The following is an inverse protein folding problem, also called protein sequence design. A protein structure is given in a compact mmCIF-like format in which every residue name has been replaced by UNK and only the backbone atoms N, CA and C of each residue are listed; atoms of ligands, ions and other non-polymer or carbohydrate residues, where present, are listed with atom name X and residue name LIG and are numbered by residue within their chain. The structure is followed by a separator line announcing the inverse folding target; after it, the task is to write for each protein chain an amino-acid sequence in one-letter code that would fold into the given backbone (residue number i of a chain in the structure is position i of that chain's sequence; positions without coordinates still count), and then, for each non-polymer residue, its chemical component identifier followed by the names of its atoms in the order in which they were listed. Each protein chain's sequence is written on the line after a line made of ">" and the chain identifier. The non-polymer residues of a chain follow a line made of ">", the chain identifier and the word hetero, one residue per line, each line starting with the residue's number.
data_IF_585540202731
#
_entry.id   IF_585540202731
#
_cell.length_a   1.000
_cell.length_b   1.000
_cell.length_c   1.000
_cell.angle_alpha   90.00
_cell.angle_beta   90.00
_cell.angle_gamma   90.00
#
_symmetry.space_group_name_H-M   'P 1'
#
loop_
_entity.id
_entity.type
_entity.pdbx_description
1 polymer ?
#
# COMPACT_ATOMS: atom_id res chain seq x y z
N UNK A 1 11.10 -17.11 11.27
CA UNK A 1 10.07 -16.67 11.88
C UNK A 1 9.03 -18.08 11.80
N UNK A 2 9.97 -19.44 11.45
CA UNK A 2 9.50 -20.67 11.57
C UNK A 2 9.16 -21.72 13.29
N UNK A 3 10.51 -20.84 13.05
CA UNK A 3 10.98 -21.17 15.08
C UNK A 3 10.01 -20.51 15.85
N UNK A 4 9.94 -19.32 15.86
CA UNK A 4 9.05 -18.81 16.61
C UNK A 4 7.58 -18.81 16.63
N UNK A 5 7.09 -19.45 15.42
CA UNK A 5 5.44 -19.78 15.32
C UNK A 5 5.51 -20.88 16.75
N UNK A 6 6.54 -22.15 16.42
CA UNK A 6 6.35 -22.86 17.18
C UNK A 6 6.45 -22.60 18.59
N UNK A 7 7.23 -22.06 19.04
CA UNK A 7 7.65 -21.95 20.12
C UNK A 7 6.48 -20.83 20.98
N UNK A 8 5.60 -20.42 20.46
CA UNK A 8 4.96 -19.95 21.34
C UNK A 8 3.85 -21.57 21.86
N UNK A 9 3.53 -20.44 23.44
CA UNK A 9 2.47 -21.71 24.00
C UNK A 9 1.02 -21.75 23.52
N UNK A 10 0.29 -23.10 23.90
CA UNK A 10 -0.74 -23.44 23.55
C UNK A 10 -1.90 -22.64 23.74
N UNK A 11 -1.80 -21.66 24.64
CA UNK A 11 -3.06 -21.09 25.33
C UNK A 11 -3.09 -19.71 24.57
N UNK A 12 -4.28 -18.99 24.76
CA UNK A 12 -4.92 -17.77 24.03
C UNK A 12 -4.01 -17.15 23.45
N UNK A 13 -3.38 -16.47 24.49
CA UNK A 13 -2.68 -15.24 23.96
C UNK A 13 -1.10 -15.97 22.95
N UNK A 14 -0.79 -16.91 23.60
CA UNK A 14 -0.02 -17.84 22.10
C UNK A 14 -0.70 -18.04 21.36
N UNK A 15 -1.89 -18.26 20.93
CA UNK A 15 -2.72 -18.84 19.68
C UNK A 15 -2.74 -17.31 19.13
N UNK A 16 -2.81 -16.19 19.42
CA UNK A 16 -3.01 -14.68 18.97
C UNK A 16 -1.76 -14.66 18.74
N UNK A 17 -0.73 -14.75 19.30
CA UNK A 17 0.56 -14.60 18.91
C UNK A 17 1.22 -15.10 17.67
N UNK A 18 0.50 -16.73 17.44
CA UNK A 18 1.17 -17.65 16.38
C UNK A 18 0.38 -16.53 14.66
N UNK A 19 -0.85 -16.82 15.37
CA UNK A 19 -1.69 -16.09 14.32
C UNK A 19 -1.07 -14.67 13.72
N UNK A 20 -0.70 -13.83 14.59
CA UNK A 20 -0.10 -12.34 14.41
C UNK A 20 1.22 -13.12 13.68
N UNK A 21 2.27 -13.65 13.66
CA UNK A 21 3.11 -13.88 13.14
C UNK A 21 3.03 -14.30 11.56
N UNK A 22 2.24 -15.47 11.54
CA UNK A 22 1.48 -16.08 10.45
C UNK A 22 1.01 -14.47 9.20
N UNK A 23 -0.17 -13.80 10.18
CA UNK A 23 -0.42 -12.97 9.27
C UNK A 23 1.25 -12.22 8.67
N UNK A 24 2.17 -11.76 9.59
CA UNK A 24 3.62 -11.43 9.09
C UNK A 24 4.17 -11.74 8.29
N UNK A 25 3.83 -13.06 7.70
CA UNK A 25 4.53 -13.78 7.35
C UNK A 25 4.07 -14.21 5.76
N UNK A 26 2.67 -14.04 6.13
CA UNK A 26 1.67 -13.93 4.89
C UNK A 26 2.17 -12.49 4.05
N UNK A 27 1.88 -11.89 4.56
CA UNK A 27 2.37 -10.44 3.67
C UNK A 27 4.01 -10.31 3.29
N UNK A 28 4.72 -11.21 3.80
CA UNK A 28 6.23 -11.52 3.31
C UNK A 28 5.64 -12.30 1.87
N UNK A 29 5.28 -13.34 2.32
CA UNK A 29 4.91 -14.31 1.47
C UNK A 29 4.13 -13.96 -0.23
N UNK A 30 3.93 -12.85 0.25
CA UNK A 30 2.15 -12.36 -0.40
C UNK A 30 3.49 -11.28 -1.81
N UNK A 31 4.26 -10.27 -0.80
CA UNK A 31 5.48 -9.72 -2.14
C UNK A 31 6.40 -10.27 -2.22
N UNK A 32 6.92 -11.54 -1.82
CA UNK A 32 7.40 -12.64 -2.82
C UNK A 32 6.79 -13.27 -3.79
N UNK A 33 5.32 -13.10 -4.07
CA UNK A 33 5.13 -13.83 -5.06
C UNK A 33 4.51 -15.09 -4.70
N UNK A 34 5.05 -15.62 -3.80
CA UNK A 34 4.31 -16.86 -2.99
C UNK A 34 3.16 -16.98 -2.34
N UNK A 35 1.58 -17.12 -3.47
CA UNK A 35 0.18 -16.48 -3.16
C UNK A 35 -0.02 -18.27 -2.52
N UNK A 36 0.52 -18.88 -2.80
CA UNK A 36 -0.26 -20.65 -2.13
C UNK A 36 0.62 -20.54 -0.95
N UNK A 37 1.46 -20.35 -0.78
CA UNK A 37 2.28 -20.06 1.04
C UNK A 37 1.92 -19.47 1.42
N UNK A 38 0.98 -17.87 1.10
CA UNK A 38 0.43 -16.78 1.78
C UNK A 38 -0.98 -17.53 2.16
N UNK A 39 -1.98 -17.98 1.31
CA UNK A 39 -3.10 -18.56 1.33
C UNK A 39 -2.83 -19.50 2.84
N UNK A 40 -1.91 -20.75 2.53
CA UNK A 40 -1.68 -21.99 3.51
C UNK A 40 -1.14 -21.25 4.98
N UNK A 41 -0.61 -20.03 5.03
CA UNK A 41 -0.90 -19.62 6.36
C UNK A 41 -1.80 -18.68 6.87
N UNK A 42 -2.92 -18.29 5.89
CA UNK A 42 -3.95 -17.30 6.55
C UNK A 42 -5.39 -18.79 7.07
N UNK A 43 -4.58 -19.75 6.11
CA UNK A 43 -5.82 -21.04 6.35
C UNK A 43 -5.29 -21.66 7.87
N UNK A 44 -3.90 -21.79 8.30
CA UNK A 44 -3.50 -21.87 9.44
C UNK A 44 -3.96 -21.07 10.76
N UNK A 45 -3.72 -19.39 10.53
CA UNK A 45 -4.16 -18.98 11.11
C UNK A 45 -5.61 -18.98 11.32
N UNK A 46 -6.40 -18.96 10.27
CA UNK A 46 -8.08 -18.97 10.63
C UNK A 46 -8.04 -20.67 11.67
N UNK A 47 -7.41 -21.57 11.45
CA UNK A 47 -7.74 -22.84 12.51
C UNK A 47 -7.29 -22.27 13.91
N UNK A 48 -6.46 -21.42 14.37
CA UNK A 48 -6.12 -20.80 15.14
C UNK A 48 -6.90 -20.10 16.10
N UNK A 49 -7.53 -18.85 15.25
CA UNK A 49 -8.67 -18.05 15.82
C UNK A 49 -9.62 -17.87 14.56
N UNK A 50 -10.78 -18.77 14.73
CA UNK A 50 -11.68 -18.39 13.34
C UNK A 50 -12.53 -17.62 13.31
N UNK A 51 -12.50 -16.99 14.02
CA UNK A 51 -13.68 -15.73 14.18
C UNK A 51 -13.20 -14.46 14.23
N UNK A 52 -11.46 -14.46 14.49
CA UNK A 52 -11.17 -13.31 14.26
C UNK A 52 -10.85 -12.41 12.87
N UNK A 53 -11.38 -11.36 13.09
CA UNK A 53 -12.00 -10.40 11.64
C UNK A 53 -10.29 -10.59 10.91
N UNK A 54 -9.32 -10.34 12.09
CA UNK A 54 -8.22 -9.69 10.91
C UNK A 54 -7.59 -11.04 10.20
N UNK A 55 -7.79 -12.08 10.53
CA UNK A 55 -7.60 -13.38 10.00
C UNK A 55 -8.41 -13.50 8.81
N UNK A 56 -9.75 -13.62 9.08
CA UNK A 56 -10.88 -13.83 7.91
C UNK A 56 -10.35 -12.93 6.38
N UNK A 57 -10.20 -11.69 7.32
CA UNK A 57 -9.90 -10.45 6.37
C UNK A 57 -8.93 -10.76 5.12
N UNK A 58 -7.75 -11.30 5.64
CA UNK A 58 -6.29 -11.76 5.00
C UNK A 58 -6.89 -12.89 4.40
N UNK A 59 -7.67 -13.96 4.65
CA UNK A 59 -8.03 -15.24 4.21
C UNK A 59 -8.71 -15.19 3.00
N UNK A 60 -9.49 -13.64 2.92
CA UNK A 60 -10.41 -13.45 1.91
C UNK A 60 -9.24 -12.73 0.60
N UNK A 61 -8.08 -12.17 1.48
CA UNK A 61 -7.53 -11.53 0.25
C UNK A 61 -6.91 -12.25 -0.88
N UNK A 62 -5.88 -13.54 0.72
CA UNK A 62 -5.43 -14.68 -0.10
C UNK A 62 -6.07 -15.57 -1.15
N UNK A 63 -7.60 -15.54 -0.86
CA UNK A 63 -8.33 -16.67 -1.48
C UNK A 63 -8.84 -15.65 -2.75
N UNK A 64 -9.09 -14.51 -2.92
CA UNK A 64 -9.23 -13.39 -3.94
C UNK A 64 -8.11 -13.51 -4.88
N UNK A 65 -6.98 -13.31 -4.45
CA UNK A 65 -5.66 -14.07 -5.39
C UNK A 65 -5.66 -15.12 -6.09
N UNK A 66 -6.26 -16.17 -5.15
CA UNK A 66 -6.23 -17.44 -6.36
C UNK A 66 -7.43 -17.52 -7.23
N UNK A 67 -8.18 -16.66 -7.23
CA UNK A 67 -9.25 -16.72 -7.92
C UNK A 67 -10.68 -17.45 -6.98
N UNK A 68 -10.25 -17.69 -5.70
CA UNK A 68 -11.52 -18.35 -4.70
C UNK A 68 -12.32 -17.19 -4.38
N UNK A 69 -12.95 -16.61 -5.07
CA UNK A 69 -13.84 -15.46 -5.23
C UNK A 69 -15.12 -15.80 -4.23
N UNK A 70 -15.68 -16.32 -4.41
CA UNK A 70 -16.61 -17.13 -3.27
C UNK A 70 -16.88 -17.70 -1.56
N UNK A 71 -15.22 -18.15 -2.04
CA UNK A 71 -14.73 -18.45 -0.31
C UNK A 71 -14.25 -17.20 0.17
N UNK A 72 -13.40 -15.96 -1.01
CA UNK A 72 -13.25 -15.01 -0.26
C UNK A 72 -14.94 -14.17 0.47
N UNK A 73 -16.01 -13.64 -0.54
CA UNK A 73 -17.01 -13.56 -0.31
C UNK A 73 -17.39 -14.09 1.53
N UNK A 74 -17.35 -15.73 1.26
CA UNK A 74 -17.99 -16.43 2.14
C UNK A 74 -17.35 -16.20 3.85
N UNK A 75 -15.63 -16.16 3.49
CA UNK A 75 -14.89 -15.83 4.57
C UNK A 75 -15.50 -14.44 5.17
N UNK A 76 -15.34 -13.16 4.45
CA UNK A 76 -16.01 -11.57 4.80
C UNK A 76 -17.56 -11.50 5.46
N UNK A 77 -18.31 -12.55 4.61
CA UNK A 77 -19.75 -12.55 5.52
C UNK A 77 -19.73 -13.05 7.22
N UNK A 78 -18.39 -13.61 7.26
CA UNK A 78 -18.12 -13.62 8.79
C UNK A 78 -17.54 -12.67 9.88
N UNK A 79 -17.05 -11.93 8.53
CA UNK A 79 -16.36 -10.88 9.56
C UNK A 79 -17.11 -9.87 10.15
N UNK A 80 -17.35 -9.61 11.71
CA UNK A 80 -18.54 -8.99 12.62
C UNK A 80 -17.87 -7.30 12.30
N UNK A 81 -18.36 -6.66 13.01
CA UNK A 81 -18.42 -4.91 13.13
C UNK A 81 -16.82 -4.98 13.67
N UNK A 82 -16.24 -4.39 13.16
CA UNK A 82 -14.66 -4.36 13.26
C UNK A 82 -14.91 -3.22 14.69
N UNK A 83 -13.53 -3.95 15.68
CA UNK A 83 -13.08 -3.20 17.02
C UNK A 83 -12.06 -2.32 17.26
N UNK A 84 -11.29 -1.89 15.97
CA UNK A 84 -10.33 -1.14 15.80
C UNK A 84 -9.62 -0.89 14.65
N UNK A 85 -9.10 -0.23 14.20
CA UNK A 85 -8.50 0.43 13.26
C UNK A 85 -7.77 -0.20 12.23
N UNK A 86 -7.78 -1.60 12.69
CA UNK A 86 -6.29 -2.37 11.71
C UNK A 86 -7.37 -3.51 11.28
N UNK A 87 -8.50 -3.90 11.87
CA UNK A 87 -9.80 -4.44 11.21
C UNK A 87 -11.05 -3.53 10.40
N UNK A 88 -10.69 -2.50 10.72
CA UNK A 88 -11.34 -1.67 10.08
C UNK A 88 -10.41 -1.09 8.63
N UNK A 89 -9.79 -1.25 8.51
CA UNK A 89 -8.65 -0.76 7.60
C UNK A 89 -8.29 -2.09 6.67
N UNK A 90 -8.48 -3.50 7.52
CA UNK A 90 -8.64 -4.63 6.68
C UNK A 90 -9.29 -5.13 6.00
N UNK A 91 -10.92 -4.39 6.39
CA UNK A 91 -12.05 -5.21 6.05
C UNK A 91 -12.38 -3.65 4.87
N UNK A 92 -12.35 -2.92 4.67
CA UNK A 92 -12.17 -1.55 3.69
C UNK A 92 -11.10 -2.06 2.40
N UNK A 93 -9.82 -2.72 2.65
CA UNK A 93 -8.95 -3.16 1.93
C UNK A 93 -9.60 -4.47 0.79
N UNK A 94 -10.37 -5.27 1.42
CA UNK A 94 -10.66 -6.48 0.83
C UNK A 94 -12.08 -5.93 -0.05
N UNK A 95 -13.06 -5.00 0.40
CA UNK A 95 -14.08 -4.68 0.14
C UNK A 95 -13.83 -3.85 -1.51
N UNK A 96 -12.60 -3.09 -1.31
CA UNK A 96 -12.12 -2.33 -2.22
C UNK A 96 -11.45 -3.47 -3.45
N UNK A 97 -10.53 -4.79 -3.07
CA UNK A 97 -10.39 -5.66 -3.84
C UNK A 97 -11.89 -6.27 -4.37
N UNK A 98 -12.57 -6.46 -3.98
CA UNK A 98 -13.94 -6.80 -4.31
C UNK A 98 -15.04 -6.40 -5.18
N UNK A 99 -14.57 -5.14 -5.31
CA UNK A 99 -15.02 -3.91 -6.04
C UNK A 99 -16.49 -2.94 -5.37
N UNK A 100 -16.31 -3.04 -4.06
CA UNK A 100 -17.33 -2.52 -2.73
C UNK A 100 -17.20 -1.20 -2.46
N UNK A 101 -16.40 -0.51 -3.52
CA UNK A 101 -15.78 0.70 -3.44
C UNK A 101 -16.53 1.65 -2.16
N UNK A 102 -18.20 1.42 -2.42
CA UNK A 102 -19.22 2.24 -1.58
C UNK A 102 -18.65 2.17 -0.04
N UNK A 103 -19.15 0.50 0.02
CA UNK A 103 -18.57 -0.11 0.90
C UNK A 103 -17.63 -0.11 1.83
N UNK A 104 -16.33 0.01 1.20
CA UNK A 104 -14.76 0.60 1.18
C UNK A 104 -14.72 2.21 2.19
N UNK A 105 -15.52 2.72 1.69
CA UNK A 105 -16.00 4.34 1.92
C UNK A 105 -16.01 4.95 3.27
N UNK A 106 -17.57 3.71 3.27
CA UNK A 106 -18.32 3.80 5.26
C UNK A 106 -16.79 3.37 5.98
N UNK A 107 -16.30 2.28 5.75
CA UNK A 107 -15.16 1.39 6.35
C UNK A 107 -13.75 2.80 6.55
N UNK A 108 -13.81 3.41 5.74
CA UNK A 108 -12.63 4.58 5.67
C UNK A 108 -13.38 5.78 6.66
N UNK A 109 -14.52 6.04 6.22
CA UNK A 109 -15.03 7.48 7.19
C UNK A 109 -14.68 6.74 8.49
N UNK A 110 -15.46 6.10 8.83
CA UNK A 110 -14.99 5.26 10.67
C UNK A 110 -13.81 5.06 11.00
N UNK A 111 -13.19 4.64 10.47
CA UNK A 111 -11.49 4.83 10.44
C UNK A 111 -11.51 6.36 10.84
N UNK A 112 -11.61 6.89 9.85
CA UNK A 112 -10.80 8.44 9.90
C UNK A 112 -11.65 9.51 11.60
N UNK A 113 -13.08 9.01 11.52
CA UNK A 113 -13.54 9.41 13.13
C UNK A 113 -12.89 8.96 14.04
N UNK A 114 -12.51 7.32 14.13
CA UNK A 114 -11.62 6.83 15.31
C UNK A 114 -10.75 7.00 15.49
N UNK A 115 -9.97 7.73 14.20
CA UNK A 115 -8.21 8.39 14.24
C UNK A 115 -8.19 9.56 13.74
N UNK A 116 -8.67 11.02 13.62
CA UNK A 116 -8.83 12.01 12.69
C UNK A 116 -7.45 12.38 12.08
N UNK A 117 -6.42 12.28 13.68
CA UNK A 117 -5.11 12.76 12.98
C UNK A 117 -4.21 11.70 12.33
N UNK A 118 -4.65 10.19 12.08
CA UNK A 118 -3.88 9.91 11.36
C UNK A 118 -3.83 9.68 9.57
N UNK A 119 -2.64 9.95 9.44
CA UNK A 119 -2.91 10.52 7.75
C UNK A 119 -3.07 9.16 6.73
N UNK A 120 -2.77 8.43 7.21
CA UNK A 120 -2.87 6.91 6.65
C UNK A 120 -4.21 6.68 6.12
N UNK A 121 -5.11 6.87 7.27
CA UNK A 121 -6.54 6.92 6.84
C UNK A 121 -6.70 8.05 6.09
N UNK A 122 -6.40 9.04 5.94
CA UNK A 122 -7.06 10.43 5.61
C UNK A 122 -6.48 9.90 3.75
N UNK A 123 -5.57 9.48 3.53
CA UNK A 123 -4.71 8.80 2.45
C UNK A 123 -5.38 7.57 1.69
N UNK A 124 -5.55 6.60 2.79
CA UNK A 124 -6.85 5.35 2.33
C UNK A 124 -8.20 5.82 1.77
N UNK A 125 -8.90 7.17 2.50
CA UNK A 125 -9.95 7.56 2.37
C UNK A 125 -10.05 8.17 0.70
N UNK A 126 -8.87 9.01 1.12
CA UNK A 126 -8.76 9.83 -0.56
C UNK A 126 -8.51 8.64 -1.58
N UNK A 127 -8.25 7.66 -1.46
CA UNK A 127 -7.49 6.80 -2.57
C UNK A 127 -9.10 5.97 -2.76
N UNK A 128 -9.93 5.31 -1.66
CA UNK A 128 -11.08 5.02 -2.45
C UNK A 128 -12.44 6.11 -2.88
N UNK A 129 -12.30 7.38 -2.34
CA UNK A 129 -12.94 8.38 -3.40
C UNK A 129 -12.17 8.50 -4.19
N UNK A 130 -10.58 8.73 -4.93
CA UNK A 130 -10.44 8.72 -6.16
C UNK A 130 -10.63 7.59 -7.14
N UNK A 131 -11.05 6.36 -6.45
CA UNK A 131 -11.48 5.16 -7.31
C UNK A 131 -13.20 5.38 -7.67
N UNK A 132 -13.68 6.20 -6.39
CA UNK A 132 -15.05 6.43 -7.17
C UNK A 132 -15.31 7.70 -7.70
N UNK A 133 -14.22 8.42 -8.49
CA UNK A 133 -14.46 9.92 -8.98
C UNK A 133 -14.59 11.05 -8.41
N UNK A 134 -14.73 10.66 -6.91
CA UNK A 134 -15.08 11.69 -5.97
C UNK A 134 -13.51 12.78 -6.20
N UNK A 135 -13.33 12.86 -6.89
CA UNK A 135 -11.76 13.79 -6.40
C UNK A 135 -11.63 15.13 -6.02
N UNK A 136 -12.47 15.94 -5.81
CA UNK A 136 -12.57 17.04 -4.91
C UNK A 136 -12.40 16.41 -3.20
N UNK A 137 -12.99 15.60 -3.15
CA UNK A 137 -13.33 15.80 -1.03
C UNK A 137 -11.73 14.51 -1.24
N UNK A 138 -11.32 13.63 -2.51
CA UNK A 138 -9.89 13.15 -2.09
C UNK A 138 -8.58 13.50 -2.38
N UNK A 139 -9.07 15.15 -2.47
CA UNK A 139 -7.69 16.02 -2.02
C UNK A 139 -8.02 16.39 -1.31
N UNK A 140 -9.37 16.67 -0.49
CA UNK A 140 -9.57 17.79 0.53
C UNK A 140 -8.84 16.67 1.76
N UNK A 141 -8.92 15.49 1.38
CA UNK A 141 -8.40 14.32 2.37
C UNK A 141 -6.68 14.26 2.04
N UNK A 142 -6.25 14.73 1.32
CA UNK A 142 -4.47 13.93 0.50
C UNK A 142 -4.32 15.55 1.39
N UNK A 143 -4.64 16.83 0.94
CA UNK A 143 -4.34 18.12 1.51
C UNK A 143 -3.93 17.91 3.48
N UNK A 144 -4.83 17.22 3.51
CA UNK A 144 -4.83 17.23 5.48
C UNK A 144 -4.33 15.79 5.49
N UNK A 145 -4.19 14.98 5.10
CA UNK A 145 -2.68 13.64 5.01
C UNK A 145 -1.37 14.76 5.47
N UNK A 146 -1.21 15.40 4.44
CA UNK A 146 0.14 15.85 4.01
C UNK A 146 0.55 16.98 5.29
N UNK A 147 -0.87 17.58 6.15
CA UNK A 147 -0.63 18.71 7.17
C UNK A 147 -0.15 17.67 8.41
N UNK A 148 -1.10 16.67 8.27
CA UNK A 148 -0.82 15.99 9.66
C UNK A 148 0.76 15.20 9.86
N UNK A 149 1.10 15.13 7.93
CA UNK A 149 2.69 14.06 8.27
C UNK A 149 3.69 14.93 7.22
N UNK A 150 3.85 16.38 7.89
CA UNK A 150 4.58 17.54 6.66
C UNK A 150 6.03 16.63 5.93
N UNK A 151 6.65 16.03 6.67
CA UNK A 151 8.12 15.28 6.30
C UNK A 151 7.76 13.77 5.97
N UNK A 152 6.38 13.56 5.34
CA UNK A 152 5.98 12.13 4.24
C UNK A 152 6.43 12.82 2.69
N UNK A 153 7.34 12.05 2.37
CA UNK A 153 7.88 12.24 0.95
C UNK A 153 6.71 11.69 0.16
N UNK A 154 5.83 10.22 0.72
CA UNK A 154 5.60 10.05 -0.33
C UNK A 154 4.09 10.17 -0.34
N UNK A 155 3.18 10.72 0.87
CA UNK A 155 2.36 11.66 0.72
C UNK A 155 1.90 12.56 -0.16
N UNK A 156 3.56 13.87 -0.06
CA UNK A 156 3.64 14.98 -1.18
C UNK A 156 3.18 14.35 -2.83
N UNK A 157 4.02 12.96 -2.52
CA UNK A 157 3.95 12.53 -4.00
C UNK A 157 2.85 12.74 -4.44
N UNK A 158 1.95 11.53 -3.46
CA UNK A 158 0.31 11.37 -3.69
C UNK A 158 -0.63 12.66 -3.55
N UNK A 159 -0.40 13.85 -3.21
CA UNK A 159 -0.80 15.06 -3.50
C UNK A 159 -0.54 15.44 -4.54
N UNK A 160 0.93 15.47 -4.82
CA UNK A 160 0.93 16.71 -6.54
C UNK A 160 0.47 15.26 -7.34
N UNK A 161 0.62 14.05 -7.57
CA UNK A 161 -0.03 13.20 -8.70
C UNK A 161 -1.27 13.00 -8.32
N UNK A 162 -2.42 13.39 -7.44
CA UNK A 162 -3.42 13.34 -7.60
C UNK A 162 -4.06 15.21 -8.15
N UNK A 163 -3.19 16.03 -7.78
CA UNK A 163 -3.54 17.52 -8.45
C UNK A 163 -3.21 17.42 -9.83
N UNK A 164 -2.55 16.40 -10.29
CA UNK A 164 -1.99 16.14 -11.80
C UNK A 164 -3.08 15.42 -12.54
N UNK A 165 -3.55 14.46 -11.97
CA UNK A 165 -4.44 13.55 -12.63
C UNK A 165 -6.02 14.30 -12.61
N UNK A 166 -6.04 14.97 -12.33
CA UNK A 166 -7.35 15.77 -12.49
C UNK A 166 -7.88 15.97 -13.70
N UNK A 167 -9.44 16.09 -14.35
CA UNK A 167 -9.94 16.65 -15.42
C UNK A 167 -9.27 17.75 -15.30
N UNK A 168 -8.91 18.67 -15.06
CA UNK A 168 -8.27 19.95 -15.18
C UNK A 168 -7.59 20.23 -14.31
N UNK A 169 -6.19 20.16 -14.46
CA UNK A 169 -5.11 19.64 -13.44
C UNK A 169 -4.83 20.68 -12.86
N UNK A 170 -4.20 21.04 -12.07
CA UNK A 170 -3.54 22.21 -10.98
C UNK A 170 -2.05 21.70 -11.03
N UNK A 171 -1.57 21.97 -12.36
CA UNK A 171 -0.31 21.99 -12.41
C UNK A 171 0.93 22.76 -11.50
N UNK A 172 0.74 23.77 -11.61
CA UNK A 172 1.34 24.37 -10.24
C UNK A 172 1.56 24.37 -9.11
N UNK A 173 0.17 23.41 -8.48
CA UNK A 173 0.13 22.96 -7.07
C UNK A 173 0.81 21.16 -7.34
N UNK A 174 0.65 20.73 -8.32
CA UNK A 174 1.45 19.45 -8.49
C UNK A 174 2.79 19.40 -8.79
N UNK A 175 3.48 20.63 -9.05
CA UNK A 175 4.79 21.11 -9.19
C UNK A 175 5.44 21.37 -8.26
N UNK A 176 5.10 22.11 -6.78
CA UNK A 176 4.75 22.39 -5.51
C UNK A 176 5.19 21.29 -4.55
N UNK A 177 3.98 20.45 -4.16
CA UNK A 177 4.15 19.19 -4.15
C UNK A 177 4.92 18.34 -4.61
N UNK A 178 5.23 18.10 -5.80
CA UNK A 178 6.10 17.09 -6.02
C UNK A 178 7.67 17.60 -5.81
N UNK A 179 8.05 18.67 -5.58
CA UNK A 179 9.51 19.25 -5.32
C UNK A 179 9.25 19.24 -4.03
N UNK A 180 8.05 18.97 -2.92
CA UNK A 180 8.56 18.79 -1.53
C UNK A 180 8.94 17.83 -1.23
N UNK A 181 7.81 16.43 -2.07
CA UNK A 181 8.00 15.43 -2.11
C UNK A 181 9.69 14.63 -2.96
N UNK A 182 10.35 15.43 -3.34
CA UNK A 182 11.88 15.10 -3.80
C UNK A 182 12.93 15.79 -2.82
N UNK A 183 12.44 16.66 -2.20
CA UNK A 183 13.58 18.07 -0.84
C UNK A 183 13.39 16.67 -0.08
N UNK A 184 12.31 15.77 0.09
CA UNK A 184 11.80 14.80 1.51
C UNK A 184 12.93 13.50 1.59
N UNK A 185 12.64 13.08 -0.30
CA UNK A 185 12.92 11.84 -0.59
C UNK A 185 13.61 11.57 -1.54
N UNK A 186 14.77 12.19 -2.08
CA UNK A 186 15.50 12.55 -3.06
C UNK A 186 15.73 11.27 -3.99
N UNK A 187 15.39 12.19 -5.34
CA UNK A 187 15.69 10.75 -6.73
C UNK A 187 14.93 9.40 -6.23
N UNK A 188 13.87 10.04 -5.74
CA UNK A 188 12.73 8.82 -6.11
C UNK A 188 11.80 8.72 -7.79
N UNK A 189 12.01 7.64 -8.16
CA UNK A 189 12.11 7.58 -10.05
C UNK A 189 10.56 7.80 -10.13
N UNK A 190 8.86 7.44 -8.69
CA UNK A 190 8.01 7.87 -9.09
C UNK A 190 7.88 9.30 -8.94
N UNK A 191 8.01 9.82 -8.33
CA UNK A 191 8.04 11.68 -8.25
C UNK A 191 8.94 12.27 -9.59
N UNK A 192 10.32 11.90 -9.39
CA UNK A 192 10.84 12.75 -10.97
C UNK A 192 10.51 12.18 -12.00
N UNK A 193 9.38 10.96 -12.45
CA UNK A 193 8.77 10.88 -13.38
C UNK A 193 7.52 11.77 -13.55
N UNK A 194 6.76 11.71 -12.63
CA UNK A 194 5.42 13.06 -12.67
C UNK A 194 6.22 14.62 -12.47
N UNK A 195 7.02 14.40 -11.58
CA UNK A 195 7.42 16.27 -11.92
C UNK A 195 7.95 16.29 -13.46
N UNK A 196 8.82 15.21 -14.42
CA UNK A 196 9.25 16.10 -15.42
C UNK A 196 8.02 16.16 -16.00
N UNK A 197 6.42 15.16 -16.30
CA UNK A 197 5.65 15.02 -17.02
C UNK A 197 4.66 16.70 -16.98
N UNK A 198 4.76 17.15 -15.42
CA UNK A 198 4.07 18.35 -15.30
C UNK A 198 5.10 19.68 -15.49
N UNK A 199 6.46 19.65 -15.63
CA UNK A 199 7.30 20.51 -15.96
C UNK A 199 7.34 20.42 -17.53
N UNK A 200 7.14 19.26 -18.14
CA UNK A 200 6.81 19.35 -19.93
C UNK A 200 5.26 20.19 -20.27
N UNK A 201 4.45 20.01 -19.27
CA UNK A 201 2.77 20.43 -19.11
C UNK A 201 3.20 21.99 -19.78
N UNK A 202 4.09 22.56 -18.21
CA UNK A 202 4.74 24.21 -18.10
C UNK A 202 5.21 24.88 -19.08
N UNK A 203 6.23 23.73 -19.92
CA UNK A 203 7.12 24.30 -20.55
C UNK A 203 8.27 24.66 -20.09
N UNK A 204 8.91 24.19 -18.93
CA UNK A 204 9.94 24.14 -18.01
C UNK A 204 11.00 23.27 -18.20
N UNK A 205 12.23 23.59 -18.92
CA UNK A 205 13.37 22.86 -19.68
C UNK A 205 14.18 21.70 -18.30
N UNK A 206 13.33 22.31 -16.96
CA UNK A 206 13.86 20.59 -16.08
C UNK A 206 13.22 19.77 -16.10
N UNK A 207 12.18 19.72 -16.66
CA UNK A 207 11.54 18.41 -17.69
C UNK A 207 12.33 17.46 -17.88
N UNK A 208 13.62 17.75 -18.93
CA UNK A 208 14.44 16.67 -19.36
C UNK A 208 15.25 15.89 -18.49
N UNK A 209 15.67 17.09 -17.17
CA UNK A 209 17.25 16.40 -16.55
C UNK A 209 15.93 15.60 -15.32
N UNK A 210 15.07 15.95 -14.90
CA UNK A 210 13.92 14.95 -14.42
C UNK A 210 14.02 13.61 -14.75
N UNK A 211 13.38 13.90 -16.19
CA UNK A 211 13.18 12.66 -16.62
C UNK A 211 14.90 11.09 -17.09
N UNK A 212 16.14 12.04 -16.88
CA UNK A 212 17.13 11.67 -16.93
C UNK A 212 17.35 10.79 -15.71
N UNK A 213 17.62 11.34 -14.79
CA UNK A 213 17.27 11.41 -13.25
C UNK A 213 16.46 10.34 -12.96
N UNK A 214 15.39 10.10 -13.39
CA UNK A 214 14.48 8.69 -13.15
C UNK A 214 14.96 7.69 -13.97
N UNK A 215 15.18 7.50 -15.33
CA UNK A 215 16.02 6.70 -16.03
C UNK A 215 17.10 6.41 -15.36
N UNK A 216 18.20 7.09 -14.92
CA UNK A 216 19.12 6.47 -13.99
C UNK A 216 18.91 5.87 -12.86
N UNK A 217 18.08 6.37 -11.97
CA UNK A 217 17.59 5.37 -10.53
C UNK A 217 16.69 4.12 -11.36
N UNK A 218 15.75 4.29 -12.19
CA UNK A 218 15.37 2.92 -12.34
C UNK A 218 16.38 2.23 -12.98
N UNK A 219 17.27 2.20 -13.88
CA UNK A 219 18.89 1.26 -14.29
C UNK A 219 19.00 0.67 -13.39
N UNK A 220 19.21 1.71 -11.69
CA UNK A 220 20.39 1.24 -10.55
C UNK A 220 19.96 0.50 -10.09
N UNK A 221 18.36 0.67 -9.77
CA UNK A 221 17.23 -0.64 -8.90
C UNK A 221 17.61 -2.00 -10.11
N UNK A 222 17.37 -2.14 -11.38
CA UNK A 222 17.09 -2.88 -11.96
C UNK A 222 18.43 -4.43 -11.76
N UNK A 223 19.77 -3.34 -11.43
CA UNK A 223 20.97 -3.75 -11.85
C UNK A 223 21.14 -4.22 -10.30
N UNK A 224 20.85 -3.68 -9.11
CA UNK A 224 20.87 -4.37 -8.07
C UNK A 224 19.95 -5.15 -7.69
N UNK A 225 18.68 -5.16 -8.20
CA UNK A 225 17.94 -6.49 -7.96
C UNK A 225 18.23 -8.09 -8.89
N UNK A 226 18.93 -7.49 -9.61
CA UNK A 226 19.73 -8.51 -10.61
C UNK A 226 20.65 -9.04 -10.00
N UNK A 227 22.02 -7.80 -10.03
CA UNK A 227 23.25 -8.27 -8.95
C UNK A 227 23.12 -9.05 -7.91
N UNK A 228 21.90 -9.07 -6.91
CA UNK A 228 21.50 -9.78 -6.00
C UNK A 228 21.12 -11.11 -6.26
N UNK A 229 20.62 -11.66 -7.17
CA UNK A 229 20.22 -12.81 -7.46
C UNK A 229 21.29 -13.43 -8.09
N UNK A 230 22.52 -13.02 -8.57
CA UNK A 230 23.74 -13.90 -9.36
C UNK A 230 24.34 -14.55 -7.94
N UNK A 231 24.24 -15.87 -8.47
CA UNK A 231 25.31 -16.77 -7.17
C UNK A 231 26.89 -16.02 -7.48
N UNK A 232 27.37 -16.02 -6.05
CA UNK A 232 28.90 -15.56 -5.48
C UNK A 232 29.71 -15.72 -6.46
N UNK A 233 29.91 -16.46 -7.63
CA UNK A 233 31.24 -16.75 -8.29
C UNK A 233 31.16 -15.58 -9.53
N UNK A 234 29.97 -14.55 -9.72
CA UNK A 234 30.12 -13.93 -11.27
C UNK A 234 29.87 -12.49 -10.83
N UNK A 235 30.25 -12.16 -9.39
CA UNK A 235 30.46 -10.88 -8.32
C UNK A 235 32.17 -10.10 -9.14
N UNK A 236 33.03 -10.56 -9.76
CA UNK A 236 34.04 -10.44 -10.13
C UNK A 236 34.39 -9.72 -11.50
N UNK A 237 33.40 -9.88 -12.74
CA UNK A 237 33.62 -9.20 -13.79
C UNK A 237 32.82 -8.12 -13.74
N UNK A 238 33.99 -6.78 -14.18
CA UNK A 238 33.61 -5.63 -14.49
C UNK A 238 33.51 -5.96 -15.77
N UNK A 239 32.17 -5.15 -16.28
CA UNK A 239 31.72 -5.00 -17.46
C UNK A 239 31.85 -3.53 -17.91
N UNK A 240 32.24 -3.46 -19.41
CA UNK A 240 32.83 -2.00 -19.81
C UNK A 240 32.04 -1.18 -19.58
#
# INVERSE_FOLDING_TARGET
>A
MDTAIRLQPAGLAGLATRASLLRNRFYVKYQLGDVQGALADMNNAKQLLPEDNVNLSFLAVAKHWVGDLEGARADMARVKQPTDMNEVYTRSFVKRLQGDLEGALVDMEHAVQLCPDHAYFLWHRAFVKWQLGKFAGALEDLNAAVLKQPRSAWLWQELGVAQYRQATPDLPGALTALNQADQLGPNEYTTLKHRAAVKHLLGDAGADVDREAALKFARCVIVRTFLGQLPADIKGVELP
#
